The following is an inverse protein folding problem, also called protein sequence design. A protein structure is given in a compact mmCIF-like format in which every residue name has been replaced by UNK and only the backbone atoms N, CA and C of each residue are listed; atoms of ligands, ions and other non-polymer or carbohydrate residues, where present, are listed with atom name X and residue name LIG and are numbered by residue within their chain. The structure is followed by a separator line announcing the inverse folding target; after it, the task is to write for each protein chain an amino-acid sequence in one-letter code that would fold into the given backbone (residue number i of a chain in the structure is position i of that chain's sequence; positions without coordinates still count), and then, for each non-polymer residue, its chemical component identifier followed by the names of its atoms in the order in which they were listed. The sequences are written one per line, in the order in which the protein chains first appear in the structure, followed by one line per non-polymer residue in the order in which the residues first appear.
data_IF_048050164831
#
_entry.id   IF_048050164831
#
_cell.length_a   1.000
_cell.length_b   1.000
_cell.length_c   1.000
_cell.angle_alpha   90.00
_cell.angle_beta   90.00
_cell.angle_gamma   90.00
#
_symmetry.space_group_name_H-M   'P 1'
#
loop_
_entity.id
_entity.type
_entity.pdbx_description
1 polymer ?
#
# COMPACT_ATOMS: atom_id res chain seq x y z
N UNK A 1 -68.49 -21.66 -9.70
CA UNK A 1 -67.40 -21.41 -10.33
C UNK A 1 -66.45 -20.60 -9.01
N UNK A 2 -65.77 -21.66 -8.22
CA UNK A 2 -65.00 -20.82 -6.98
C UNK A 2 -63.46 -20.62 -7.56
N UNK A 3 -63.67 -19.25 -7.17
CA UNK A 3 -62.09 -18.42 -7.90
C UNK A 3 -60.96 -18.97 -6.66
N UNK A 4 -59.94 -19.86 -6.76
CA UNK A 4 -58.54 -19.83 -6.18
C UNK A 4 -58.19 -18.29 -4.92
N UNK A 5 -58.13 -18.55 -4.28
CA UNK A 5 -57.42 -17.84 -3.31
C UNK A 5 -55.65 -17.74 -3.71
N UNK A 6 -55.21 -17.33 -4.32
CA UNK A 6 -53.61 -16.85 -3.98
C UNK A 6 -53.01 -16.14 -2.27
N UNK A 7 -52.37 -16.78 -2.38
CA UNK A 7 -51.29 -16.22 -0.78
C UNK A 7 -50.19 -16.16 -0.92
N UNK A 8 -49.96 -14.83 -0.81
CA UNK A 8 -48.44 -14.64 -1.21
C UNK A 8 -47.69 -13.99 0.10
N UNK A 9 -46.98 -14.89 1.07
CA UNK A 9 -46.00 -14.68 1.68
C UNK A 9 -44.64 -14.23 1.49
N UNK A 10 -44.80 -12.49 2.05
CA UNK A 10 -43.48 -11.76 1.54
C UNK A 10 -42.89 -12.29 2.95
N UNK A 11 -41.44 -12.80 2.66
CA UNK A 11 -40.69 -12.70 4.07
C UNK A 11 -39.66 -11.80 3.42
N UNK A 12 -39.75 -10.44 4.79
CA UNK A 12 -38.58 -9.35 4.99
C UNK A 12 -37.89 -9.83 5.66
N UNK A 13 -36.92 -10.22 5.56
CA UNK A 13 -34.97 -10.48 6.09
C UNK A 13 -34.32 -9.53 7.05
N UNK A 14 -35.16 -8.90 7.50
CA UNK A 14 -34.60 -7.46 8.44
C UNK A 14 -33.02 -8.05 9.16
N UNK A 15 -32.10 -7.61 8.40
CA UNK A 15 -30.69 -7.61 8.98
C UNK A 15 -30.36 -6.70 9.81
N UNK A 16 -30.67 -6.39 11.05
CA UNK A 16 -29.95 -5.55 11.90
C UNK A 16 -28.50 -5.82 12.16
N UNK A 17 -28.02 -4.96 11.86
CA UNK A 17 -26.75 -4.79 11.95
C UNK A 17 -26.31 -4.68 13.44
N UNK A 18 -25.50 -5.28 14.11
CA UNK A 18 -25.27 -5.06 15.48
C UNK A 18 -24.31 -3.99 15.63
N UNK A 19 -24.44 -3.32 16.36
CA UNK A 19 -23.72 -1.56 16.96
C UNK A 19 -21.99 -2.60 17.34
N UNK A 20 -21.09 -2.33 16.13
CA UNK A 20 -20.12 -2.81 16.08
C UNK A 20 -19.07 -2.14 16.99
N UNK A 21 -19.26 -2.76 18.49
CA UNK A 21 -18.09 -2.19 19.39
C UNK A 21 -16.85 -1.58 18.84
N UNK A 22 -16.68 -0.52 19.20
CA UNK A 22 -15.37 0.34 18.86
C UNK A 22 -14.73 0.23 17.69
N UNK A 23 -14.27 1.01 16.80
CA UNK A 23 -13.20 0.78 15.25
C UNK A 23 -12.31 -0.41 15.58
N UNK A 24 -12.20 -0.75 14.70
CA UNK A 24 -11.31 -1.72 14.93
C UNK A 24 -9.29 -1.26 15.16
N UNK A 25 -8.71 -1.37 16.25
CA UNK A 25 -7.45 -1.44 16.42
C UNK A 25 -6.59 -2.45 15.71
N UNK A 26 -5.98 -2.25 14.87
CA UNK A 26 -4.66 -2.96 14.27
C UNK A 26 -3.55 -3.19 15.16
N UNK A 27 -3.14 -4.38 15.38
CA UNK A 27 -2.10 -4.73 16.18
C UNK A 27 -0.95 -4.21 15.95
N UNK A 28 -0.75 -4.41 14.65
CA UNK A 28 0.42 -3.91 13.95
C UNK A 28 -0.22 -2.95 12.54
N UNK A 29 0.13 -1.81 13.07
CA UNK A 29 0.11 -0.57 12.26
C UNK A 29 1.52 0.43 12.07
N UNK A 30 1.88 -0.36 10.40
CA UNK A 30 3.29 0.10 10.09
C UNK A 30 2.72 0.64 8.92
N UNK A 31 3.91 2.18 8.92
CA UNK A 31 3.44 2.93 7.89
C UNK A 31 5.13 3.64 7.51
N UNK A 32 5.66 3.25 6.06
CA UNK A 32 6.87 3.67 5.67
C UNK A 32 6.55 4.52 4.58
N UNK A 33 7.53 5.88 4.94
CA UNK A 33 7.41 6.88 4.29
C UNK A 33 9.18 6.62 3.06
N UNK A 34 8.97 6.09 1.65
CA UNK A 34 9.88 5.59 0.85
C UNK A 34 11.02 6.79 0.39
N UNK A 35 12.24 6.82 0.91
CA UNK A 35 12.87 7.85 0.49
C UNK A 35 13.25 8.70 1.53
N UNK A 36 12.42 9.02 2.18
CA UNK A 36 12.31 10.26 2.91
C UNK A 36 13.11 9.90 4.28
N UNK A 37 14.22 11.63 4.76
CA UNK A 37 14.97 11.36 5.92
C UNK A 37 14.42 11.42 6.89
N UNK A 38 13.26 11.59 6.71
CA UNK A 38 12.41 12.35 8.17
C UNK A 38 10.97 11.32 8.51
N UNK A 39 10.64 11.28 9.92
CA UNK A 39 9.02 10.64 9.88
C UNK A 39 8.23 11.71 10.23
N UNK A 40 6.76 11.45 9.41
CA UNK A 40 6.30 12.64 9.29
C UNK A 40 4.19 12.12 10.49
N UNK A 41 3.74 12.41 10.89
CA UNK A 41 2.63 12.29 11.14
C UNK A 41 1.24 13.03 10.34
N UNK A 42 0.68 12.27 9.93
CA UNK A 42 -0.16 12.71 9.06
C UNK A 42 -1.45 12.18 9.21
N UNK A 43 -2.82 13.31 9.99
CA UNK A 43 -4.11 12.93 10.51
C UNK A 43 -3.57 11.81 11.72
N UNK A 44 -3.80 10.65 12.00
CA UNK A 44 -3.68 9.19 13.08
C UNK A 44 -2.18 8.67 12.84
N UNK A 45 -1.75 8.74 11.99
CA UNK A 45 -0.67 8.02 11.22
C UNK A 45 0.71 8.31 11.37
N UNK A 46 1.60 7.97 11.92
CA UNK A 46 3.02 8.25 11.74
C UNK A 46 3.50 7.41 10.70
N UNK A 47 3.95 8.41 9.77
CA UNK A 47 4.71 7.58 8.67
C UNK A 47 6.04 8.19 8.60
N UNK A 48 6.96 6.73 8.78
CA UNK A 48 8.00 6.62 9.30
C UNK A 48 9.12 6.51 7.82
N UNK A 49 10.18 7.89 7.88
CA UNK A 49 10.96 8.11 6.78
C UNK A 49 11.98 6.50 6.59
N UNK A 50 12.19 6.12 5.83
CA UNK A 50 13.14 4.82 5.49
C UNK A 50 14.50 5.14 5.44
N UNK A 51 14.73 6.44 4.65
CA UNK A 51 16.19 7.04 4.81
C UNK A 51 16.37 8.18 6.05
N UNK A 52 15.71 7.56 7.17
CA UNK A 52 15.81 8.21 8.48
C UNK A 52 17.00 7.75 9.14
N UNK A 53 17.91 8.75 9.95
CA UNK A 53 18.92 7.98 10.57
C UNK A 53 18.80 7.08 11.50
N UNK A 54 19.08 5.91 11.42
CA UNK A 54 18.86 4.47 12.06
C UNK A 54 17.40 4.20 12.14
N UNK A 55 16.77 4.22 10.90
CA UNK A 55 15.46 3.48 10.63
C UNK A 55 15.34 2.19 10.46
N UNK A 56 14.50 1.59 11.05
CA UNK A 56 14.27 0.13 11.39
C UNK A 56 13.58 -0.39 9.92
N UNK A 57 13.36 0.42 9.36
CA UNK A 57 12.91 0.18 8.02
C UNK A 57 13.56 0.84 6.88
N UNK A 58 14.76 0.34 6.88
CA UNK A 58 15.94 1.32 5.56
C UNK A 58 16.34 -0.47 4.75
N UNK A 59 15.61 -0.41 3.85
CA UNK A 59 15.48 -1.68 2.87
C UNK A 59 17.33 -2.77 2.67
N UNK A 60 16.79 -4.23 2.57
CA UNK A 60 17.98 -4.74 2.53
C UNK A 60 18.10 -4.68 1.11
N UNK A 61 19.46 -4.34 0.64
CA UNK A 61 20.21 -4.86 -0.88
C UNK A 61 21.29 -5.47 -0.87
N UNK A 62 21.29 -6.33 -1.49
CA UNK A 62 22.10 -7.28 -2.07
C UNK A 62 23.62 -7.00 -2.90
N UNK A 63 23.13 -5.35 -3.85
CA UNK A 63 24.00 -4.70 -3.56
C UNK A 63 23.39 -3.12 -4.04
N UNK A 64 24.70 -2.31 -3.10
CA UNK A 64 23.68 -0.74 -3.06
C UNK A 64 23.45 -0.17 -4.28
N UNK A 65 22.69 0.07 -4.97
CA UNK A 65 21.66 0.82 -6.09
C UNK A 65 20.83 1.26 -6.13
N UNK A 66 19.87 1.26 -4.54
CA UNK A 66 18.79 2.05 -4.44
C UNK A 66 19.09 3.54 -4.20
N UNK A 67 18.00 4.43 -5.08
CA UNK A 67 18.34 6.13 -4.74
C UNK A 67 17.36 6.15 -4.21
N UNK A 68 17.16 7.63 -3.08
CA UNK A 68 16.03 8.31 -2.72
C UNK A 68 15.82 9.35 -3.57
N UNK A 69 14.62 9.91 -4.11
CA UNK A 69 14.26 11.06 -4.91
C UNK A 69 13.07 11.62 -4.30
N UNK A 70 12.68 12.92 -4.98
CA UNK A 70 11.12 13.59 -4.89
C UNK A 70 11.09 13.65 -6.04
N UNK A 71 9.49 13.27 -6.07
CA UNK A 71 9.31 13.14 -7.88
C UNK A 71 9.01 14.60 -8.19
N UNK A 72 9.46 14.38 -9.28
CA UNK A 72 9.22 15.91 -10.68
C UNK A 72 7.71 15.95 -10.84
N UNK A 73 7.13 17.07 -9.71
CA UNK A 73 6.38 17.33 -10.49
C UNK A 73 5.98 18.77 -9.70
N UNK A 74 5.69 19.36 -10.24
CA UNK A 74 5.30 20.88 -10.24
C UNK A 74 3.45 20.58 -9.26
N UNK A 75 2.89 20.02 -9.48
CA UNK A 75 1.96 19.81 -8.96
C UNK A 75 1.68 20.13 -7.32
N UNK A 76 1.22 21.37 -7.15
CA UNK A 76 0.78 21.29 -5.83
C UNK A 76 -0.02 20.42 -5.00
N UNK A 77 -0.75 19.61 -5.66
CA UNK A 77 -1.68 18.65 -4.64
C UNK A 77 -0.63 17.40 -4.44
N UNK A 78 0.58 17.16 -5.01
CA UNK A 78 1.51 16.03 -4.71
C UNK A 78 2.84 16.61 -4.16
N UNK A 79 3.18 18.17 -4.38
CA UNK A 79 4.33 18.75 -3.66
C UNK A 79 3.99 18.73 -2.15
N UNK A 80 5.29 17.83 -1.68
CA UNK A 80 4.85 17.51 0.29
C UNK A 80 3.58 16.96 0.91
N UNK A 81 3.20 16.02 -0.08
CA UNK A 81 1.90 15.17 0.27
C UNK A 81 3.09 13.89 0.69
N UNK A 82 2.83 13.53 1.68
CA UNK A 82 3.13 12.28 2.59
C UNK A 82 2.36 10.95 2.28
N UNK A 83 2.73 9.99 1.47
CA UNK A 83 3.54 9.30 1.47
C UNK A 83 4.24 9.34 0.19
N UNK A 84 3.61 10.81 -0.91
CA UNK A 84 3.71 10.59 -2.00
C UNK A 84 4.90 10.99 -2.94
N UNK A 85 5.23 12.42 -2.07
CA UNK A 85 6.70 13.01 -2.44
C UNK A 85 7.99 12.54 -2.71
N UNK A 86 8.26 11.81 -1.97
CA UNK A 86 9.00 10.53 -1.59
C UNK A 86 8.84 10.01 -2.26
N UNK A 87 10.38 8.90 -2.88
CA UNK A 87 10.26 7.39 -3.32
C UNK A 87 11.65 6.87 -3.21
N UNK A 88 11.96 5.46 -2.54
CA UNK A 88 12.73 5.02 -2.97
C UNK A 88 12.78 4.08 -4.38
N UNK A 89 13.94 4.00 -5.19
CA UNK A 89 13.69 3.26 -6.58
C UNK A 89 15.17 2.73 -6.83
N UNK A 90 15.35 1.45 -7.57
CA UNK A 90 16.13 0.63 -7.78
C UNK A 90 16.18 0.17 -9.06
N UNK A 91 17.52 0.18 -9.17
CA UNK A 91 17.35 -1.07 -10.81
C UNK A 91 17.73 -2.36 -10.48
N UNK A 92 17.84 -2.56 -8.77
CA UNK A 92 18.08 -4.01 -8.87
C UNK A 92 17.40 -4.27 -7.50
N UNK A 93 17.13 -5.52 -7.25
CA UNK A 93 16.09 -5.94 -6.28
C UNK A 93 16.74 -5.63 -4.48
N UNK A 94 15.27 -5.37 -3.83
CA UNK A 94 15.92 -4.89 -2.82
C UNK A 94 14.22 -5.22 -1.51
N UNK A 95 14.46 -5.44 -0.78
CA UNK A 95 14.16 -6.17 0.68
C UNK A 95 13.26 -5.15 1.26
N UNK A 96 12.37 -4.52 1.60
CA UNK A 96 12.18 -4.72 3.15
C UNK A 96 11.72 -5.68 4.28
N UNK A 97 11.58 -5.43 5.55
CA UNK A 97 11.89 -6.15 6.66
C UNK A 97 10.76 -5.71 7.55
N UNK A 98 9.78 -6.78 7.83
CA UNK A 98 8.39 -6.47 9.14
C UNK A 98 8.53 -7.03 10.12
N UNK A 99 8.39 -7.02 11.26
CA UNK A 99 8.35 -7.79 12.49
C UNK A 99 7.10 -7.32 12.65
N UNK A 100 5.78 -8.06 12.07
CA UNK A 100 4.75 -8.37 12.04
C UNK A 100 4.44 -9.47 12.99
N UNK A 101 2.95 -9.41 14.18
CA UNK A 101 2.66 -10.50 14.68
C UNK A 101 1.77 -11.42 13.39
N UNK A 102 1.74 -13.10 14.33
CA UNK A 102 1.52 -13.42 12.89
C UNK A 102 -0.46 -13.40 13.00
N UNK A 103 -1.03 -14.02 11.64
CA UNK A 103 -2.16 -13.79 11.50
C UNK A 103 -2.09 -12.79 9.66
N UNK A 104 -3.64 -12.38 9.97
CA UNK A 104 -4.03 -11.82 8.52
C UNK A 104 -3.41 -10.06 8.87
N UNK A 105 -3.06 -9.95 7.56
CA UNK A 105 -2.57 -8.63 7.71
C UNK A 105 -3.10 -7.84 5.82
N UNK A 106 -3.58 -6.63 6.24
CA UNK A 106 -3.16 -5.50 5.02
C UNK A 106 -1.86 -5.24 4.83
N UNK A 107 -1.59 -5.86 3.35
CA UNK A 107 -0.21 -4.77 2.51
C UNK A 107 -0.79 -3.82 2.28
N UNK A 108 -0.34 -2.13 2.26
CA UNK A 108 -0.77 -1.57 0.82
C UNK A 108 0.53 -1.07 0.40
N UNK A 109 0.27 -0.91 -1.00
CA UNK A 109 1.85 -0.27 -1.68
C UNK A 109 0.89 1.02 -2.14
N UNK A 110 1.57 2.30 -1.91
CA UNK A 110 1.74 3.44 -2.43
C UNK A 110 1.86 4.07 -3.56
N UNK A 111 1.11 4.46 -4.29
CA UNK A 111 2.47 4.35 -5.84
C UNK A 111 2.03 6.24 -6.37
N UNK A 112 3.15 7.08 -6.33
CA UNK A 112 2.74 8.18 -7.43
C UNK A 112 3.32 8.34 -8.40
N UNK A 113 3.41 7.54 -9.93
CA UNK A 113 4.18 7.33 -10.90
C UNK A 113 4.56 8.94 -11.38
N UNK A 114 5.87 9.07 -11.11
CA UNK A 114 6.54 10.37 -11.78
C UNK A 114 7.79 9.88 -12.56
N UNK A 115 8.36 10.97 -12.72
CA UNK A 115 9.72 10.70 -13.33
C UNK A 115 10.63 11.05 -12.18
N UNK A 116 12.23 10.57 -11.69
CA UNK A 116 12.81 10.55 -10.34
C UNK A 116 14.02 10.70 -11.10
N UNK A 117 14.31 11.35 -11.12
CA UNK A 117 16.03 12.07 -11.99
C UNK A 117 15.99 11.25 -12.82
N UNK A 118 16.96 10.44 -13.02
CA UNK A 118 17.33 9.15 -14.39
C UNK A 118 16.21 8.46 -14.54
N UNK A 119 14.66 8.11 -13.42
CA UNK A 119 14.20 7.05 -13.75
C UNK A 119 12.75 7.67 -14.44
N UNK A 120 13.05 7.20 -15.51
CA UNK A 120 11.58 7.72 -16.22
C UNK A 120 10.10 6.80 -15.97
N UNK A 121 9.38 7.04 -16.01
CA UNK A 121 7.77 6.43 -15.06
C UNK A 121 7.57 5.16 -16.29
N UNK A 122 7.56 6.24 -17.77
CA UNK A 122 7.40 5.03 -18.80
C UNK A 122 8.06 3.52 -18.47
N UNK A 123 9.14 3.95 -18.26
CA UNK A 123 10.07 2.82 -18.05
C UNK A 123 9.94 1.88 -16.97
N UNK A 124 9.03 2.19 -16.13
CA UNK A 124 8.95 1.56 -14.89
C UNK A 124 8.39 0.05 -15.23
N UNK A 125 8.60 -0.83 -14.85
CA UNK A 125 7.99 -1.84 -14.70
C UNK A 125 8.81 -3.08 -13.80
N UNK A 126 7.64 -3.62 -12.69
CA UNK A 126 8.57 -4.48 -11.55
C UNK A 126 7.58 -5.84 -11.25
N UNK A 127 8.23 -5.85 -10.34
CA UNK A 127 7.32 -7.13 -9.54
C UNK A 127 7.46 -6.55 -7.91
N UNK A 128 6.86 -7.55 -7.45
CA UNK A 128 6.55 -6.74 -5.36
C UNK A 128 6.10 -8.76 -4.60
N UNK A 129 6.94 -9.09 -4.40
CA UNK A 129 6.32 -10.35 -3.79
C UNK A 129 6.31 -10.26 -1.57
N UNK A 130 5.63 -10.82 -1.18
CA UNK A 130 5.23 -10.54 -0.03
C UNK A 130 5.14 -12.11 0.60
N UNK A 131 5.30 -12.72 1.84
CA UNK A 131 5.35 -13.94 2.52
C UNK A 131 4.94 -14.96 1.86
N UNK A 132 5.50 -15.07 0.66
CA UNK A 132 5.60 -16.02 -0.30
C UNK A 132 4.12 -15.82 -1.59
N UNK A 133 4.10 -15.10 -1.70
CA UNK A 133 2.95 -14.49 -2.78
C UNK A 133 3.30 -13.60 -3.76
N UNK A 134 3.23 -13.62 -4.82
CA UNK A 134 3.47 -12.89 -5.69
C UNK A 134 2.45 -11.13 -5.79
N UNK A 135 2.51 -10.25 -5.21
CA UNK A 135 1.37 -9.36 -5.10
C UNK A 135 1.56 -8.44 -6.44
N UNK A 136 2.51 -8.26 -7.37
CA UNK A 136 2.31 -7.20 -8.54
C UNK A 136 3.55 -8.13 -9.39
N UNK A 137 3.14 -8.16 -10.15
CA UNK A 137 4.24 -9.01 -11.44
C UNK A 137 4.09 -7.87 -12.60
N UNK A 138 5.30 -7.94 -13.34
CA UNK A 138 5.60 -7.03 -14.59
C UNK A 138 4.81 -5.91 -14.68
N UNK A 139 4.21 -4.92 -13.50
CA UNK A 139 3.35 -4.31 -12.82
C UNK A 139 3.86 -2.81 -13.55
N UNK A 140 3.12 -1.84 -14.14
CA UNK A 140 3.42 -0.18 -14.53
C UNK A 140 2.16 0.60 -13.56
N UNK A 141 3.15 1.10 -12.48
CA UNK A 141 2.15 2.34 -12.11
C UNK A 141 1.65 3.83 -13.12
N UNK A 142 2.68 3.79 -14.12
CA UNK A 142 2.36 4.80 -15.56
C UNK A 142 1.05 4.28 -15.94
N UNK A 143 0.81 3.27 -16.74
CA UNK A 143 -0.17 2.76 -17.16
C UNK A 143 -1.03 2.73 -16.31
N UNK A 144 -1.53 2.74 -14.77
CA UNK A 144 -2.42 2.20 -14.14
C UNK A 144 -3.13 4.03 -13.54
N UNK A 145 -1.97 4.58 -13.24
CA UNK A 145 -2.23 5.62 -13.34
C UNK A 145 -2.69 6.80 -14.41
N UNK A 146 -2.52 6.51 -15.36
CA UNK A 146 -3.04 6.89 -16.84
C UNK A 146 -4.06 6.57 -17.17
N UNK A 147 -4.76 5.04 -17.48
CA UNK A 147 -5.72 4.82 -17.29
C UNK A 147 -7.00 4.51 -16.24
N UNK A 148 -6.46 5.24 -15.01
CA UNK A 148 -7.35 5.45 -13.67
C UNK A 148 -7.80 6.72 -14.00
N UNK A 149 -6.92 7.94 -14.76
CA UNK A 149 -6.93 9.35 -14.04
C UNK A 149 -6.52 10.02 -12.77
N UNK A 150 -5.84 8.98 -12.30
CA UNK A 150 -5.39 8.92 -10.88
C UNK A 150 -4.16 9.60 -10.80
N UNK A 151 -3.55 10.45 -9.97
CA UNK A 151 -2.32 11.01 -10.47
C UNK A 151 -1.77 10.27 -9.15
N UNK A 152 -2.27 9.82 -8.29
CA UNK A 152 -1.83 9.14 -6.98
C UNK A 152 -3.00 7.74 -6.86
N UNK A 153 -2.24 6.52 -6.01
CA UNK A 153 -3.16 5.42 -5.69
C UNK A 153 -2.64 4.44 -4.83
N UNK A 154 -3.00 3.73 -4.52
CA UNK A 154 -2.29 2.59 -3.89
C UNK A 154 -3.33 1.12 -3.98
N UNK A 155 -2.54 -0.11 -3.88
CA UNK A 155 -2.89 -0.92 -3.84
C UNK A 155 -2.80 -1.99 -2.92
N UNK A 156 -4.48 -2.26 -1.76
CA UNK A 156 -4.32 -3.21 -0.96
C UNK A 156 -4.54 -4.82 -1.10
N UNK A 157 -3.57 -5.80 -0.03
CA UNK A 157 -3.93 -6.97 -0.33
C UNK A 157 -4.23 -7.57 1.00
N UNK A 158 -4.54 -8.42 0.80
CA UNK A 158 -5.27 -9.16 2.52
C UNK A 158 -4.39 -10.79 2.59
N UNK A 159 -3.60 -10.62 2.99
CA UNK A 159 -2.55 -11.93 3.17
C UNK A 159 -2.17 -12.25 5.09
N UNK A 160 -2.05 -13.50 4.78
CA UNK A 160 -1.56 -14.37 5.96
C UNK A 160 -0.11 -14.77 6.09
N UNK A 161 -0.12 -13.97 7.37
CA UNK A 161 1.40 -14.21 7.92
C UNK A 161 1.36 -15.36 8.85
N UNK A 162 2.39 -16.59 8.54
CA UNK A 162 2.34 -17.49 9.60
C UNK A 162 3.27 -17.21 10.79
N UNK A 163 3.64 -17.69 11.87
CA UNK A 163 3.93 -17.74 13.53
C UNK A 163 5.93 -17.45 12.67
N UNK A 164 6.27 -17.72 11.97
CA UNK A 164 7.45 -18.62 11.59
C UNK A 164 7.78 -17.47 10.25
N UNK A 165 6.83 -16.51 9.97
CA UNK A 165 7.31 -16.14 8.16
C UNK A 165 7.78 -14.38 9.12
N UNK A 166 8.85 -13.88 8.58
CA UNK A 166 8.78 -12.66 8.42
C UNK A 166 8.10 -11.81 7.19
N UNK A 167 7.75 -11.52 7.47
CA UNK A 167 7.32 -10.52 6.16
C UNK A 167 8.49 -9.41 5.60
N UNK A 168 8.59 -9.70 4.35
CA UNK A 168 9.90 -9.71 3.17
C UNK A 168 8.95 -9.43 1.93
#
# INVERSE_FOLDING_TARGET
MKSPLLLFIFISISLEALPVAGAYQPTDDITVDCGSSTSSTVGVRNWIGDAANRSDYTPIEKTPSSIIARANSSSPTVSGQVPYYTARISRSEFTYTFNVTAGRKFVRLHFFPSDYLNFRRVDSLFSVEAAGYNLLRNFSASLFSDYTSAPTFHKEFCLTVEADRILQ
#
